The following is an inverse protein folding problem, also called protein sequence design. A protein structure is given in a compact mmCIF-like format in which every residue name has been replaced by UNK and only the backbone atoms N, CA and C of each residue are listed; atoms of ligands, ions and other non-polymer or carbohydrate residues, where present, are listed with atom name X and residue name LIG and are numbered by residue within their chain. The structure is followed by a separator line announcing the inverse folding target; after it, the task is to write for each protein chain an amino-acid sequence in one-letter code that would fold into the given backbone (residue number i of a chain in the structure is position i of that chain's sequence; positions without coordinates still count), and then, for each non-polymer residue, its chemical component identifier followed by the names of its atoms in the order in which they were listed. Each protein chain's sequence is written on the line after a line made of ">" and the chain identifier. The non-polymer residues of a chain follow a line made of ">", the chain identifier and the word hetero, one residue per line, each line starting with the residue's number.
data_IF_687733001879
#
_entry.id   IF_687733001879
#
_cell.length_a   1.000
_cell.length_b   1.000
_cell.length_c   1.000
_cell.angle_alpha   90.00
_cell.angle_beta   90.00
_cell.angle_gamma   90.00
#
_symmetry.space_group_name_H-M   'P 1'
#
loop_
_entity.id
_entity.type
_entity.pdbx_description
1 polymer ?
#
# COMPACT_ATOMS: atom_id res chain seq x y z
N UNK A 1 -49.40 5.83 76.63
CA UNK A 1 -48.28 5.19 76.19
C UNK A 1 -48.51 4.91 74.44
N UNK A 2 -48.35 6.25 73.70
CA UNK A 2 -48.90 6.35 72.46
C UNK A 2 -47.60 6.73 72.02
N UNK A 3 -46.74 7.57 71.99
CA UNK A 3 -45.56 8.46 71.50
C UNK A 3 -44.43 7.80 71.08
N UNK A 4 -44.29 6.67 72.38
CA UNK A 4 -42.79 5.26 71.61
C UNK A 4 -42.79 4.64 70.39
N UNK A 5 -44.48 4.44 70.18
CA UNK A 5 -44.33 3.38 69.10
C UNK A 5 -44.59 4.41 67.91
N UNK A 6 -44.96 5.64 68.19
CA UNK A 6 -45.43 6.27 66.62
C UNK A 6 -43.52 6.29 66.29
N UNK A 7 -42.99 6.96 66.96
CA UNK A 7 -41.48 7.27 66.96
C UNK A 7 -40.41 6.15 66.23
N UNK A 8 -41.01 4.93 67.11
CA UNK A 8 -40.22 3.07 66.54
C UNK A 8 -41.03 3.16 64.93
N UNK A 9 -42.10 3.32 64.71
CA UNK A 9 -42.48 3.25 63.33
C UNK A 9 -42.48 4.33 62.19
N UNK A 10 -41.60 5.37 62.43
CA UNK A 10 -41.31 6.17 61.95
C UNK A 10 -39.59 6.29 61.46
N UNK A 11 -39.11 5.70 63.26
CA UNK A 11 -37.56 5.44 62.39
C UNK A 11 -37.70 3.73 61.93
N UNK A 12 -38.56 2.67 61.95
CA UNK A 12 -38.41 1.65 61.52
C UNK A 12 -38.27 2.05 59.66
N UNK A 13 -39.50 2.93 59.10
CA UNK A 13 -39.98 2.83 58.14
C UNK A 13 -38.42 3.89 57.36
N UNK A 14 -37.94 4.63 58.33
CA UNK A 14 -36.89 5.46 57.82
C UNK A 14 -35.67 4.35 57.19
N UNK A 15 -35.65 3.65 58.22
CA UNK A 15 -34.44 3.04 58.16
C UNK A 15 -34.38 1.15 56.90
N UNK A 16 -36.03 1.13 56.97
CA UNK A 16 -36.23 0.33 55.71
C UNK A 16 -36.21 0.90 53.95
N UNK A 17 -36.45 2.79 54.44
CA UNK A 17 -36.34 3.07 53.24
C UNK A 17 -34.87 3.84 52.59
N UNK A 18 -33.74 3.04 53.61
CA UNK A 18 -32.47 3.26 53.09
C UNK A 18 -31.67 2.66 52.19
N UNK A 19 -32.24 1.60 51.67
CA UNK A 19 -31.57 0.60 51.40
C UNK A 19 -32.25 0.46 49.94
N UNK A 20 -31.82 1.75 49.40
CA UNK A 20 -32.18 1.82 47.87
C UNK A 20 -30.88 0.97 46.98
N UNK A 21 -30.86 -0.11 46.96
CA UNK A 21 -29.41 -0.51 46.13
C UNK A 21 -28.81 0.32 45.11
N UNK A 22 -28.47 1.46 45.02
CA UNK A 22 -27.69 1.79 44.10
C UNK A 22 -27.12 1.06 42.77
N UNK A 23 -27.87 0.91 41.98
CA UNK A 23 -27.76 0.59 40.89
C UNK A 23 -26.73 0.82 39.73
N UNK A 24 -25.59 0.01 40.17
CA UNK A 24 -24.36 0.18 39.60
C UNK A 24 -24.44 0.52 37.71
N UNK A 25 -23.92 1.56 37.29
CA UNK A 25 -24.15 1.75 35.63
C UNK A 25 -22.97 0.99 35.43
N UNK A 26 -23.34 -1.00 34.76
CA UNK A 26 -22.19 -0.92 33.88
C UNK A 26 -22.32 -0.24 32.78
N UNK A 27 -21.37 0.59 31.98
CA UNK A 27 -21.30 0.95 30.87
C UNK A 27 -20.29 -0.25 30.35
N UNK A 28 -21.13 -0.85 29.48
CA UNK A 28 -20.41 -1.97 28.52
C UNK A 28 -19.81 -0.78 27.24
N UNK A 29 -18.38 -0.95 27.54
CA UNK A 29 -17.74 -0.65 26.30
C UNK A 29 -17.46 -1.36 25.01
N UNK A 30 -18.15 -0.79 24.08
CA UNK A 30 -18.47 -1.85 22.62
C UNK A 30 -17.00 -1.35 22.19
N UNK A 31 -16.26 -1.94 21.50
CA UNK A 31 -15.00 -1.42 20.47
C UNK A 31 -15.65 -0.94 19.30
N UNK A 32 -15.70 0.28 18.68
CA UNK A 32 -15.90 0.98 17.31
C UNK A 32 -15.02 0.85 16.65
N UNK A 33 -15.17 -0.19 15.83
CA UNK A 33 -14.44 -0.75 14.62
C UNK A 33 -14.61 0.64 12.99
N UNK A 34 -13.33 1.33 12.33
CA UNK A 34 -13.00 2.03 11.88
C UNK A 34 -12.25 1.06 10.58
N UNK A 35 -12.94 1.03 9.09
CA UNK A 35 -12.18 0.18 8.26
C UNK A 35 -11.94 0.87 7.15
N UNK A 36 -11.06 0.56 6.27
CA UNK A 36 -10.56 1.65 4.98
C UNK A 36 -10.55 0.70 4.23
N UNK A 37 -10.69 0.25 3.23
CA UNK A 37 -9.88 -0.56 1.97
C UNK A 37 -9.67 -0.15 1.01
N UNK A 38 -8.85 -0.19 0.06
CA UNK A 38 -8.04 0.07 -1.12
C UNK A 38 -7.49 -0.92 -1.68
N UNK A 39 -7.97 -1.08 -3.29
CA UNK A 39 -8.06 -2.11 -4.22
C UNK A 39 -7.34 -1.05 -5.52
N UNK A 40 -6.21 -1.27 -5.59
CA UNK A 40 -5.32 -0.96 -6.45
C UNK A 40 -4.05 -1.57 -7.27
N UNK A 41 -3.79 -1.40 -8.31
CA UNK A 41 -2.80 -2.18 -9.37
C UNK A 41 -1.68 -0.68 -9.52
N UNK A 42 -0.41 -1.55 -8.89
CA UNK A 42 0.56 -0.41 -8.92
C UNK A 42 1.65 -1.29 -9.02
N UNK A 43 2.40 -1.22 -10.65
CA UNK A 43 4.33 -1.67 -10.70
C UNK A 43 5.20 -0.50 -10.03
N UNK A 44 5.82 -1.47 -8.95
CA UNK A 44 6.45 -0.88 -7.92
C UNK A 44 8.14 -1.84 -8.81
N UNK A 45 8.91 -1.36 -8.98
CA UNK A 45 10.61 -2.07 -9.02
C UNK A 45 10.50 -3.04 -7.84
N UNK A 46 11.50 -3.81 -7.84
CA UNK A 46 12.24 -4.62 -6.86
C UNK A 46 13.12 -3.98 -6.09
N UNK A 47 12.33 -3.59 -4.42
CA UNK A 47 13.22 -2.41 -3.28
C UNK A 47 12.88 -1.17 -3.94
N UNK A 48 11.89 -1.42 -4.48
CA UNK A 48 11.66 0.02 -4.98
C UNK A 48 10.38 0.79 -3.83
N UNK A 49 9.62 1.43 -3.71
CA UNK A 49 8.55 2.36 -2.50
C UNK A 49 7.52 3.37 -3.79
N UNK A 50 6.40 2.05 -3.67
CA UNK A 50 5.39 2.86 -4.17
C UNK A 50 4.34 3.32 -2.79
N UNK A 51 3.32 4.51 -2.84
CA UNK A 51 2.85 5.04 -2.53
C UNK A 51 1.13 4.64 -3.23
N UNK A 52 0.33 3.78 -2.00
CA UNK A 52 -0.70 3.24 -2.76
C UNK A 52 -1.73 4.37 -2.29
N UNK A 53 -1.97 4.85 -1.53
CA UNK A 53 -2.58 5.92 -1.12
C UNK A 53 -2.73 6.76 0.22
N UNK A 54 -3.78 7.37 0.39
CA UNK A 54 -3.70 8.03 1.55
C UNK A 54 -4.74 9.26 1.50
N UNK A 55 -5.64 9.47 2.78
CA UNK A 55 -6.36 10.15 3.25
C UNK A 55 -6.26 11.16 4.53
N UNK A 56 -6.39 12.26 4.35
CA UNK A 56 -5.77 13.44 5.34
C UNK A 56 -7.50 14.01 5.85
N UNK A 57 -7.58 14.19 6.97
CA UNK A 57 -8.85 14.78 7.78
C UNK A 57 -8.56 15.73 8.64
N UNK A 58 -8.60 17.24 8.32
CA UNK A 58 -8.59 18.32 9.02
C UNK A 58 -10.29 18.84 9.44
N UNK A 59 -10.59 19.01 10.91
CA UNK A 59 -11.81 19.98 11.28
C UNK A 59 -11.02 21.13 11.86
N UNK A 60 -11.65 22.04 11.78
CA UNK A 60 -12.02 23.15 12.48
C UNK A 60 -13.48 23.64 13.36
N UNK A 61 -12.95 23.61 14.60
CA UNK A 61 -14.26 23.91 15.49
C UNK A 61 -13.69 25.19 16.45
N UNK A 62 -14.72 26.46 16.20
CA UNK A 62 -15.21 27.45 16.83
C UNK A 62 -15.97 27.93 17.54
N UNK A 63 -16.07 27.45 18.74
CA UNK A 63 -17.44 27.72 19.42
C UNK A 63 -16.96 29.51 20.68
N UNK A 64 -17.89 30.35 20.58
CA UNK A 64 -17.90 31.24 20.93
C UNK A 64 -19.29 31.36 22.01
N UNK A 65 -18.87 31.66 23.28
CA UNK A 65 -19.91 31.83 24.52
C UNK A 65 -19.99 33.00 24.63
N UNK A 66 -21.29 33.97 24.94
CA UNK A 66 -20.70 35.00 25.73
C UNK A 66 -21.75 35.75 26.20
N UNK A 67 -22.17 36.71 27.31
CA UNK A 67 -23.26 37.17 27.61
C UNK A 67 -24.04 38.26 26.49
N UNK A 68 -25.15 38.08 26.41
CA UNK A 68 -25.79 39.37 25.54
C UNK A 68 -25.56 40.36 25.92
N UNK A 69 -25.63 41.53 24.92
CA UNK A 69 -25.01 42.85 24.67
C UNK A 69 -22.98 43.27 25.45
N UNK A 70 -22.99 42.63 26.42
CA UNK A 70 -22.01 42.90 27.26
C UNK A 70 -19.99 42.16 26.21
N UNK A 71 -21.10 40.99 25.13
CA UNK A 71 -19.82 40.19 24.50
C UNK A 71 -19.36 41.38 23.59
N UNK A 72 -20.35 41.92 22.78
CA UNK A 72 -20.04 42.62 21.87
C UNK A 72 -18.99 44.39 22.06
N UNK A 73 -19.23 45.16 23.43
CA UNK A 73 -18.36 45.93 23.79
C UNK A 73 -16.81 45.78 23.63
N UNK A 74 -16.26 46.63 22.79
CA UNK A 74 -14.78 46.75 22.29
C UNK A 74 -14.16 46.98 24.05
N UNK A 75 -12.92 46.44 24.04
CA UNK A 75 -12.20 46.54 25.66
C UNK A 75 -12.84 45.46 26.61
N UNK A 76 -13.95 45.49 26.76
CA UNK A 76 -14.26 44.53 27.93
C UNK A 76 -15.16 43.38 27.40
N UNK A 77 -15.32 42.99 26.17
CA UNK A 77 -15.86 42.06 25.83
C UNK A 77 -14.70 40.74 26.19
N UNK A 78 -13.82 40.35 26.37
CA UNK A 78 -12.55 39.81 26.49
C UNK A 78 -13.16 38.96 28.04
N UNK A 79 -13.72 39.65 28.90
CA UNK A 79 -14.21 39.38 30.44
C UNK A 79 -15.11 38.31 30.17
N UNK A 80 -15.89 38.62 29.23
CA UNK A 80 -17.24 38.29 29.03
C UNK A 80 -18.07 37.17 27.62
N UNK A 81 -16.97 37.01 27.39
CA UNK A 81 -16.42 36.06 25.53
C UNK A 81 -15.61 34.69 26.60
N UNK A 82 -16.11 33.60 25.89
CA UNK A 82 -15.34 32.39 25.76
C UNK A 82 -15.24 31.61 24.82
N UNK A 83 -14.40 31.74 24.64
CA UNK A 83 -13.88 31.18 22.53
C UNK A 83 -13.09 29.89 23.10
N UNK A 84 -13.85 28.57 22.55
CA UNK A 84 -12.71 27.42 22.38
C UNK A 84 -12.60 27.58 21.03
N UNK A 85 -11.62 27.11 20.57
CA UNK A 85 -11.13 26.95 19.45
C UNK A 85 -10.38 25.33 19.47
N UNK A 86 -10.93 24.07 18.55
CA UNK A 86 -10.91 22.95 18.41
C UNK A 86 -10.39 22.79 17.12
N UNK A 87 -8.97 21.80 16.72
CA UNK A 87 -8.58 21.51 15.66
C UNK A 87 -8.06 19.95 15.48
N UNK A 88 -8.66 19.23 14.97
CA UNK A 88 -8.06 17.82 14.55
C UNK A 88 -7.94 17.50 13.53
N UNK A 89 -6.76 16.89 13.25
CA UNK A 89 -5.93 16.51 12.08
C UNK A 89 -5.58 15.21 12.37
N UNK A 90 -5.86 14.71 11.23
CA UNK A 90 -5.59 12.92 10.82
C UNK A 90 -5.06 12.81 9.38
N UNK A 91 -4.02 12.09 9.69
CA UNK A 91 -3.63 11.67 8.76
C UNK A 91 -3.61 9.82 8.51
N UNK A 92 -3.87 9.24 7.43
CA UNK A 92 -3.54 8.29 6.90
C UNK A 92 -2.82 7.41 6.09
N UNK A 93 -1.42 6.90 5.60
CA UNK A 93 -0.78 6.32 4.41
C UNK A 93 -1.06 5.59 4.25
N UNK A 94 -0.83 4.78 2.70
CA UNK A 94 -0.57 3.23 2.58
C UNK A 94 0.40 3.37 1.74
N UNK A 95 2.13 2.62 2.30
CA UNK A 95 3.21 2.60 1.31
C UNK A 95 3.69 1.72 0.90
N UNK A 96 4.05 1.02 -0.14
CA UNK A 96 4.10 -1.00 -0.22
C UNK A 96 6.04 -0.92 -0.85
N UNK A 97 6.51 -1.70 -0.84
CA UNK A 97 7.71 -1.81 -0.64
C UNK A 97 7.85 -3.12 -1.07
N UNK A 98 8.28 -3.39 -2.18
CA UNK A 98 7.82 -5.09 -2.74
C UNK A 98 9.31 -5.64 -2.52
N UNK A 99 10.17 -6.78 -2.57
CA UNK A 99 10.86 -7.33 -2.68
C UNK A 99 10.54 -8.59 -3.35
N UNK A 100 11.84 -9.13 -4.46
CA UNK A 100 11.57 -10.55 -4.82
C UNK A 100 12.75 -11.04 -4.16
N UNK A 101 11.85 -12.50 -3.79
CA UNK A 101 13.29 -13.80 -2.98
C UNK A 101 13.15 -14.68 -3.65
N UNK A 102 14.65 -15.03 -3.81
CA UNK A 102 14.63 -16.45 -4.55
C UNK A 102 15.16 -17.57 -3.53
N UNK A 103 14.14 -18.58 -3.42
CA UNK A 103 14.15 -19.47 -2.52
C UNK A 103 15.51 -20.16 -2.08
N UNK A 104 16.06 -20.37 -3.23
CA UNK A 104 17.45 -21.67 -3.07
C UNK A 104 18.41 -20.50 -2.36
N UNK A 105 18.56 -19.18 -2.74
CA UNK A 105 19.11 -18.30 -1.80
C UNK A 105 19.27 -18.13 -0.57
N UNK A 106 17.93 -18.02 -0.67
CA UNK A 106 17.42 -17.58 0.64
C UNK A 106 17.44 -19.22 2.06
N UNK A 107 17.34 -20.52 1.25
CA UNK A 107 17.51 -21.66 2.16
C UNK A 107 18.47 -21.40 2.73
N UNK A 108 19.56 -21.47 1.65
CA UNK A 108 21.17 -21.61 1.74
C UNK A 108 21.65 -20.38 3.07
N UNK A 109 20.81 -18.79 3.12
CA UNK A 109 21.04 -18.16 3.99
C UNK A 109 20.67 -18.32 5.14
N UNK A 110 19.52 -19.05 5.14
CA UNK A 110 18.80 -19.77 6.56
C UNK A 110 19.37 -20.67 7.19
N UNK A 111 19.36 -22.12 6.29
CA UNK A 111 19.83 -22.93 6.67
C UNK A 111 20.97 -23.41 6.49
N UNK A 112 22.28 -22.72 5.68
CA UNK A 112 23.04 -23.13 5.87
C UNK A 112 23.41 -24.52 4.86
N UNK A 113 22.70 -25.05 4.42
CA UNK A 113 22.69 -26.25 3.66
C UNK A 113 22.29 -26.56 2.50
N UNK A 114 23.19 -25.86 1.59
CA UNK A 114 23.16 -26.12 -0.14
C UNK A 114 21.91 -27.21 -0.93
N UNK A 115 20.96 -27.58 -1.74
CA UNK A 115 20.45 -28.60 -2.05
C UNK A 115 21.75 -29.05 -2.48
N UNK A 116 22.97 -28.95 -2.95
CA UNK A 116 24.17 -29.76 -3.71
C UNK A 116 24.63 -30.57 -2.85
N UNK A 117 24.60 -30.48 -1.26
CA UNK A 117 25.04 -30.74 0.11
C UNK A 117 23.94 -32.41 0.49
N UNK A 118 22.96 -31.84 0.35
CA UNK A 118 21.71 -32.99 0.16
C UNK A 118 21.64 -33.64 -0.67
N UNK A 119 22.27 -33.41 -1.88
CA UNK A 119 22.00 -34.35 -3.06
C UNK A 119 23.12 -35.34 -2.92
N UNK A 120 23.97 -34.70 -2.37
CA UNK A 120 25.88 -35.32 -2.51
C UNK A 120 25.44 -36.32 -1.17
N UNK A 121 24.61 -36.46 -0.37
CA UNK A 121 24.04 -37.10 0.54
C UNK A 121 23.12 -38.48 1.07
N UNK A 122 22.44 -38.39 -0.31
CA UNK A 122 21.45 -39.06 -0.77
C UNK A 122 21.94 -40.62 -1.36
N UNK A 123 23.40 -40.33 -1.84
CA UNK A 123 24.24 -41.39 -2.61
C UNK A 123 25.33 -42.28 -1.96
N UNK A 124 25.16 -43.39 -0.88
CA UNK A 124 26.09 -44.36 -0.36
C UNK A 124 27.01 -44.01 0.63
N UNK A 125 27.37 -44.97 1.41
CA UNK A 125 28.65 -44.59 2.35
C UNK A 125 27.86 -44.32 3.93
N UNK A 126 28.40 -45.62 4.67
CA UNK A 126 28.18 -45.38 6.22
C UNK A 126 29.55 -44.68 6.55
N UNK A 127 29.89 -43.94 7.71
CA UNK A 127 31.16 -43.30 8.36
C UNK A 127 31.63 -41.98 8.63
N UNK A 128 31.75 -41.33 9.42
CA UNK A 128 32.80 -40.22 9.83
C UNK A 128 32.08 -39.20 10.39
N UNK A 129 32.51 -39.32 12.01
CA UNK A 129 32.37 -38.13 13.11
C UNK A 129 32.25 -37.06 12.68
N UNK A 130 31.82 -35.85 12.88
CA UNK A 130 31.74 -34.34 13.32
C UNK A 130 32.59 -33.98 14.13
N UNK A 131 34.13 -34.26 13.96
CA UNK A 131 35.05 -33.97 15.00
C UNK A 131 36.15 -33.96 13.68
N UNK A 132 36.10 -32.96 12.51
CA UNK A 132 37.21 -32.52 11.62
C UNK A 132 38.27 -31.42 12.03
N UNK A 133 39.17 -31.44 12.70
CA UNK A 133 39.75 -30.64 12.68
C UNK A 133 40.41 -29.20 11.36
N UNK A 134 39.68 -28.29 11.79
CA UNK A 134 39.39 -27.31 10.83
C UNK A 134 40.72 -27.26 9.76
N UNK A 135 41.17 -27.20 8.44
CA UNK A 135 42.19 -27.01 8.13
C UNK A 135 43.07 -25.92 8.02
N UNK A 136 43.76 -25.46 8.38
CA UNK A 136 44.59 -23.97 9.21
C UNK A 136 44.33 -23.31 7.84
N UNK A 137 44.27 -23.57 6.83
CA UNK A 137 43.95 -22.66 5.42
C UNK A 137 42.17 -22.19 5.16
N UNK A 138 41.76 -22.69 5.28
CA UNK A 138 40.04 -22.85 5.69
C UNK A 138 40.13 -21.88 6.24
N UNK A 139 40.91 -22.26 7.72
CA UNK A 139 40.18 -20.90 8.82
C UNK A 139 41.12 -19.88 8.85
N UNK A 140 42.25 -19.89 8.13
CA UNK A 140 42.53 -18.60 7.62
C UNK A 140 42.22 -17.63 6.38
N UNK A 141 41.47 -18.64 5.46
CA UNK A 141 40.51 -17.66 4.37
C UNK A 141 39.20 -17.01 5.25
N UNK A 142 38.56 -17.52 5.93
CA UNK A 142 37.47 -17.43 6.60
C UNK A 142 37.81 -16.37 7.69
N UNK A 143 38.93 -15.62 8.26
CA UNK A 143 39.38 -15.09 8.82
C UNK A 143 39.35 -13.70 7.99
N UNK A 144 40.21 -13.73 6.46
CA UNK A 144 40.32 -13.22 5.66
C UNK A 144 38.67 -12.41 4.87
N UNK A 145 38.08 -13.46 4.81
CA UNK A 145 36.91 -12.74 4.70
C UNK A 145 36.06 -12.05 5.51
N UNK A 146 36.25 -12.27 7.11
CA UNK A 146 35.57 -11.65 8.46
C UNK A 146 36.13 -10.36 8.28
N UNK A 147 37.67 -10.20 8.57
CA UNK A 147 38.80 -9.05 8.20
C UNK A 147 38.26 -7.86 7.25
N UNK A 148 37.37 -8.76 5.88
CA UNK A 148 37.38 -7.57 4.99
C UNK A 148 35.52 -7.19 4.33
N UNK A 149 34.99 -7.93 5.15
CA UNK A 149 34.05 -8.13 4.99
C UNK A 149 33.30 -6.79 5.57
N UNK A 150 33.95 -6.69 7.26
CA UNK A 150 33.03 -5.39 7.83
C UNK A 150 33.62 -4.24 7.85
N UNK A 151 34.42 -4.25 6.54
CA UNK A 151 35.08 -2.75 6.68
C UNK A 151 34.53 -2.20 5.00
N UNK A 152 33.13 -2.93 4.69
CA UNK A 152 32.58 -1.88 4.18
C UNK A 152 31.12 -1.70 4.67
N UNK A 153 31.06 -1.14 5.41
CA UNK A 153 29.13 -0.64 5.95
C UNK A 153 28.83 0.20 4.73
N UNK A 154 27.89 -0.36 4.07
CA UNK A 154 27.31 0.17 2.85
C UNK A 154 27.28 1.86 2.76
N UNK A 155 27.57 2.67 2.38
CA UNK A 155 27.59 4.02 2.61
C UNK A 155 25.97 3.87 2.25
N UNK A 156 25.41 4.85 3.34
CA UNK A 156 23.79 5.08 3.27
C UNK A 156 23.55 5.67 1.96
N UNK A 157 22.66 5.43 1.02
CA UNK A 157 22.26 5.78 -0.32
C UNK A 157 22.34 7.25 -0.46
N UNK A 158 23.03 7.58 -0.91
CA UNK A 158 23.56 9.33 -0.49
C UNK A 158 22.64 9.84 -2.22
N UNK A 159 21.07 9.53 -2.02
CA UNK A 159 20.34 10.56 -2.41
C UNK A 159 20.46 11.71 -2.70
N UNK A 160 21.00 11.58 -4.13
CA UNK A 160 21.10 12.57 -4.67
C UNK A 160 20.28 13.92 -5.06
N UNK A 161 20.71 15.01 -4.43
CA UNK A 161 20.00 16.07 -3.51
C UNK A 161 19.34 17.23 -5.02
N UNK A 162 19.64 16.54 -6.11
CA UNK A 162 19.71 17.18 -7.44
C UNK A 162 18.34 16.55 -8.55
N UNK A 163 17.67 15.46 -7.92
CA UNK A 163 16.61 15.23 -8.60
C UNK A 163 15.71 16.35 -8.46
N UNK A 164 15.10 17.06 -9.55
CA UNK A 164 14.75 18.05 -10.02
C UNK A 164 13.53 17.42 -10.55
N UNK A 165 12.39 17.20 -9.96
CA UNK A 165 11.05 16.46 -10.60
C UNK A 165 10.78 17.46 -11.65
N UNK A 166 10.68 16.11 -12.61
CA UNK A 166 9.88 16.55 -14.00
C UNK A 166 8.98 17.38 -13.65
N UNK A 167 8.81 18.50 -14.40
CA UNK A 167 7.50 19.49 -14.61
C UNK A 167 6.60 18.84 -14.80
N UNK A 168 5.29 19.18 -14.64
CA UNK A 168 3.98 18.74 -14.52
C UNK A 168 3.65 18.65 -16.48
N UNK A 169 4.13 19.75 -16.82
CA UNK A 169 4.53 20.23 -18.26
C UNK A 169 4.92 19.58 -19.00
N UNK A 170 6.65 18.95 -18.62
CA UNK A 170 7.46 17.79 -19.34
C UNK A 170 6.78 16.74 -19.43
N UNK A 171 6.59 16.02 -18.08
CA UNK A 171 5.71 15.02 -18.04
C UNK A 171 4.27 15.03 -19.12
N UNK A 172 3.78 15.99 -19.60
CA UNK A 172 2.49 15.66 -20.16
C UNK A 172 3.38 16.11 -21.69
N UNK A 173 4.12 16.64 -22.45
CA UNK A 173 4.76 17.11 -23.62
C UNK A 173 5.13 15.47 -23.79
N UNK A 174 6.29 14.47 -23.12
CA UNK A 174 6.30 13.05 -22.98
C UNK A 174 5.82 12.02 -23.64
N UNK A 175 4.59 12.43 -22.56
CA UNK A 175 3.57 11.25 -23.13
C UNK A 175 2.62 11.91 -24.16
N UNK A 176 2.09 13.56 -24.51
CA UNK A 176 2.22 13.23 -25.54
C UNK A 176 2.70 12.98 -27.11
N UNK A 177 3.84 12.84 -27.01
CA UNK A 177 5.15 12.19 -27.61
C UNK A 177 5.18 10.87 -28.02
N UNK A 178 5.06 10.54 -27.15
CA UNK A 178 4.64 9.00 -26.71
C UNK A 178 3.46 8.15 -27.24
N UNK A 179 2.65 9.14 -27.48
CA UNK A 179 1.16 8.94 -27.60
C UNK A 179 1.28 9.30 -29.51
N UNK A 180 2.04 10.16 -29.72
CA UNK A 180 2.16 10.17 -31.47
C UNK A 180 2.72 9.50 -32.01
N UNK A 181 4.14 9.10 -31.61
CA UNK A 181 4.28 7.75 -32.06
C UNK A 181 3.66 6.77 -31.70
N UNK A 182 3.04 6.17 -30.76
CA UNK A 182 2.23 4.98 -30.92
C UNK A 182 1.22 5.23 -32.14
N UNK A 183 0.60 5.88 -31.86
CA UNK A 183 -0.57 6.35 -32.97
C UNK A 183 0.20 6.55 -34.66
N UNK A 184 1.46 6.71 -35.01
CA UNK A 184 1.95 6.27 -36.16
C UNK A 184 2.25 4.72 -36.34
N UNK A 185 2.86 4.33 -35.42
CA UNK A 185 3.08 2.87 -35.45
C UNK A 185 2.18 2.16 -35.68
N UNK A 186 1.08 2.58 -34.84
CA UNK A 186 -0.63 1.65 -35.18
C UNK A 186 -0.42 1.65 -36.61
N UNK A 187 -0.58 3.07 -37.11
CA UNK A 187 -1.36 3.11 -38.78
C UNK A 187 -0.07 2.19 -39.64
N UNK A 188 0.77 2.32 -39.16
CA UNK A 188 1.90 1.38 -40.20
C UNK A 188 1.97 -0.28 -40.13
N UNK A 189 1.80 -0.65 -38.99
CA UNK A 189 1.21 -2.16 -38.88
C UNK A 189 -0.22 -2.09 -39.21
N UNK A 190 -1.39 -1.47 -39.42
CA UNK A 190 -2.72 -1.40 -40.39
C UNK A 190 -2.41 -1.49 -41.87
N UNK A 191 -1.74 -0.46 -42.31
CA UNK A 191 -1.05 -0.53 -43.88
C UNK A 191 -0.39 -2.03 -44.23
N UNK A 192 0.56 -2.68 -43.21
CA UNK A 192 1.02 -3.81 -43.42
C UNK A 192 -0.16 -5.31 -43.26
N UNK A 193 -1.06 -4.57 -41.73
CA UNK A 193 -2.13 -5.98 -42.09
C UNK A 193 -3.57 -6.13 -43.17
N UNK A 194 -3.69 -4.66 -44.01
CA UNK A 194 -4.04 -4.59 -45.23
C UNK A 194 -3.29 -4.78 -46.69
N UNK A 195 -1.92 -4.90 -46.79
CA UNK A 195 -1.23 -5.76 -47.76
C UNK A 195 -1.09 -6.87 -47.51
N UNK A 196 -0.87 -8.02 -46.20
CA UNK A 196 -1.14 -9.18 -45.53
C UNK A 196 -2.57 -9.71 -46.51
N UNK A 197 -3.82 -8.91 -46.35
CA UNK A 197 -5.28 -9.05 -46.65
C UNK A 197 -5.23 -9.03 -48.43
N UNK A 198 -4.73 -8.40 -49.29
CA UNK A 198 -4.43 -8.18 -50.30
C UNK A 198 -3.69 -8.75 -51.02
N UNK A 199 -2.67 -9.83 -49.95
CA UNK A 199 -1.37 -10.63 -50.69
C UNK A 199 -2.10 -12.54 -50.10
N UNK A 200 -3.62 -11.99 -50.06
CA UNK A 200 -4.56 -13.13 -49.60
C UNK A 200 -3.74 -14.46 -48.68
N UNK A 201 -3.32 -13.61 -47.48
CA UNK A 201 -2.64 -14.00 -46.23
C UNK A 201 -3.30 -14.14 -45.23
N UNK A 202 -4.56 -14.26 -44.51
CA UNK A 202 -5.16 -13.76 -43.92
C UNK A 202 -4.75 -14.05 -42.23
N UNK A 203 -4.15 -14.89 -41.92
CA UNK A 203 -3.47 -14.96 -40.95
C UNK A 203 -2.29 -14.53 -40.41
N UNK A 204 -1.73 -13.61 -41.28
CA UNK A 204 -0.70 -12.92 -41.22
C UNK A 204 -1.06 -11.66 -40.97
N UNK A 205 -2.21 -10.88 -41.88
CA UNK A 205 -3.26 -9.97 -41.20
C UNK A 205 -3.45 -10.04 -39.95
N UNK A 206 -4.24 -10.82 -39.62
CA UNK A 206 -4.57 -10.92 -38.26
C UNK A 206 -3.57 -9.88 -37.12
N UNK A 207 -2.09 -10.85 -37.59
CA UNK A 207 -1.02 -10.90 -36.30
C UNK A 207 -0.74 -8.74 -36.46
N UNK A 208 -1.17 -8.53 -38.21
CA UNK A 208 -0.66 -6.92 -37.99
C UNK A 208 -2.20 -5.93 -37.75
N UNK A 209 -2.95 -6.37 -37.50
CA UNK A 209 -4.07 -5.92 -37.11
C UNK A 209 -4.18 -6.31 -35.40
N UNK A 210 -3.92 -7.13 -35.16
CA UNK A 210 -3.87 -7.43 -33.13
C UNK A 210 -2.40 -6.23 -33.05
N UNK A 211 -1.32 -6.29 -33.57
CA UNK A 211 -0.28 -5.30 -33.15
C UNK A 211 -0.77 -4.03 -33.11
N UNK A 212 -1.56 -3.87 -34.16
CA UNK A 212 -2.09 -1.94 -34.39
C UNK A 212 -2.93 -1.76 -33.69
N UNK A 213 -3.84 -3.09 -33.21
CA UNK A 213 -5.21 -2.78 -31.69
C UNK A 213 -4.52 -2.64 -30.45
N UNK A 214 -3.55 -2.91 -30.17
CA UNK A 214 -2.66 -2.71 -28.70
C UNK A 214 -1.97 -1.42 -28.89
N UNK A 215 -1.87 -0.68 -29.90
CA UNK A 215 -0.99 0.55 -29.99
C UNK A 215 -1.76 1.68 -30.57
N UNK A 216 -3.13 1.35 -31.54
CA UNK A 216 -4.25 2.07 -31.79
C UNK A 216 -4.94 2.85 -30.30
N UNK A 217 -5.64 3.88 -30.79
CA UNK A 217 -6.39 4.84 -29.69
C UNK A 217 -7.61 5.24 -30.38
N UNK A 218 -8.44 5.41 -29.87
CA UNK A 218 -9.63 6.15 -30.61
C UNK A 218 -10.52 5.54 -31.69
N UNK A 219 -10.45 6.29 -32.45
CA UNK A 219 -11.33 5.71 -33.98
C UNK A 219 -10.25 5.18 -34.81
N UNK A 220 -8.93 5.03 -34.96
CA UNK A 220 -8.42 3.72 -35.23
C UNK A 220 -8.31 2.40 -34.60
N UNK A 221 -8.94 2.54 -33.37
CA UNK A 221 -9.10 1.53 -32.84
C UNK A 221 -10.15 0.80 -33.48
N UNK A 222 -11.48 1.24 -33.01
CA UNK A 222 -12.47 0.86 -33.58
C UNK A 222 -12.91 0.31 -35.22
N UNK A 223 -11.69 1.01 -36.17
CA UNK A 223 -11.84 0.53 -37.26
C UNK A 223 -10.73 -0.89 -37.53
N UNK A 224 -9.94 -1.04 -36.54
CA UNK A 224 -9.25 -2.20 -36.74
C UNK A 224 -9.96 -3.59 -35.97
N UNK A 225 -10.69 -2.95 -34.81
CA UNK A 225 -11.23 -4.11 -34.08
C UNK A 225 -12.71 -4.91 -35.30
N UNK A 226 -13.57 -3.45 -36.10
CA UNK A 226 -14.36 -3.89 -36.39
C UNK A 226 -13.71 -5.07 -37.69
N UNK A 227 -12.38 -4.77 -38.51
CA UNK A 227 -11.47 -5.54 -39.35
C UNK A 227 -11.49 -6.83 -38.28
N UNK A 228 -10.97 -6.70 -37.20
CA UNK A 228 -10.30 -7.99 -36.83
C UNK A 228 -11.99 -9.00 -36.73
N UNK A 229 -13.13 -8.20 -36.78
CA UNK A 229 -13.80 -9.41 -35.97
C UNK A 229 -14.42 -10.06 -37.32
N UNK A 230 -14.47 -9.19 -38.47
CA UNK A 230 -15.14 -9.87 -40.14
C UNK A 230 -14.00 -11.24 -40.38
N UNK A 231 -12.40 -10.45 -40.08
CA UNK A 231 -11.15 -11.84 -40.29
C UNK A 231 -12.01 -13.08 -39.90
N UNK A 232 -11.95 -13.19 -38.15
CA UNK A 232 -12.78 -13.80 -37.41
C UNK A 232 -13.35 -14.71 -37.49
N UNK A 233 -14.91 -13.71 -38.37
CA UNK A 233 -15.61 -14.52 -38.85
C UNK A 233 -15.55 -15.61 -40.04
N UNK A 234 -14.47 -15.17 -40.82
CA UNK A 234 -14.35 -16.11 -42.26
C UNK A 234 -13.39 -17.12 -41.81
N UNK A 235 -12.58 -17.60 -40.62
CA UNK A 235 -11.84 -18.64 -40.52
C UNK A 235 -12.80 -19.75 -40.19
N UNK A 236 -14.57 -19.70 -39.81
CA UNK A 236 -15.24 -20.63 -38.85
C UNK A 236 -16.61 -21.04 -39.69
N UNK A 237 -16.54 -20.80 -41.01
CA UNK A 237 -17.09 -21.39 -42.34
C UNK A 237 -16.35 -22.79 -43.59
#
# INVERSE_FOLDING_TARGET
>A
MSFRASTFAALLVLFLAVTAQAQQNTTVQLPTFNFTTTSTTASVPDGGTGLLGGIMRASESSVTRGVPLLSKVPYVNRLFKNRGIGRDVSSWNQTVIPRIIILEEEEFFQTGISPETLSGRGGGGAGGGFGGAVDPETARKADFINRNVARHTPAAPTIPSDRRLPSVEEIRHRHDLARAERASEAAEFFTKGQKAELDGKPGVAKVYYQMALRRAEGDLQRSIAARLADLDGDERE
#
